data_IF_072078046849
#
_entry.id   IF_072078046849
#
_cell.length_a   1.000
_cell.length_b   1.000
_cell.length_c   1.000
_cell.angle_alpha   90.00
_cell.angle_beta   90.00
_cell.angle_gamma   90.00
#
_symmetry.space_group_name_H-M   'P 1'
#
loop_
_entity.id
_entity.type
_entity.pdbx_description
1 polymer ?
#
# COMPACT_ATOMS: atom_id res chain seq x y z
N UNK A 1 -27.19 -19.19 10.09
CA UNK A 1 -25.70 -18.72 10.11
C UNK A 1 -25.11 -17.89 8.83
N UNK A 2 -25.06 -16.88 8.83
CA UNK A 2 -24.10 -16.37 7.70
C UNK A 2 -23.14 -17.00 6.95
N UNK A 3 -22.48 -17.30 5.81
CA UNK A 3 -21.71 -17.72 5.01
C UNK A 3 -20.28 -16.92 5.35
N UNK A 4 -19.32 -17.41 5.87
CA UNK A 4 -18.21 -16.66 6.23
C UNK A 4 -17.77 -15.54 5.36
N UNK A 5 -17.06 -14.21 5.50
CA UNK A 5 -16.62 -13.38 4.25
C UNK A 5 -15.22 -14.15 3.67
N UNK A 6 -15.06 -13.59 2.62
CA UNK A 6 -13.75 -14.26 1.76
C UNK A 6 -13.24 -12.80 1.45
N UNK A 7 -12.27 -11.91 2.29
CA UNK A 7 -11.33 -11.00 1.90
C UNK A 7 -10.03 -11.51 1.12
N UNK A 8 -9.99 -10.27 0.25
CA UNK A 8 -8.48 -10.69 -0.82
C UNK A 8 -7.82 -9.73 0.08
N UNK A 9 -6.98 -10.40 0.48
CA UNK A 9 -6.03 -9.32 0.76
C UNK A 9 -4.88 -9.01 -0.20
N UNK A 10 -4.29 -7.78 -0.87
CA UNK A 10 -3.20 -7.68 -1.81
C UNK A 10 -2.67 -6.63 -1.19
N UNK A 11 -0.88 -7.33 -1.60
CA UNK A 11 0.33 -6.92 -0.39
C UNK A 11 1.46 -6.20 -1.63
N UNK A 12 1.63 -5.26 -1.14
CA UNK A 12 3.17 -4.52 -1.45
C UNK A 12 4.38 -5.65 -1.50
N UNK A 13 4.32 -6.28 0.08
CA UNK A 13 5.25 -7.17 0.49
C UNK A 13 6.96 -6.76 0.26
N UNK A 14 6.78 -5.60 1.11
CA UNK A 14 8.12 -4.88 1.29
C UNK A 14 8.49 -3.99 2.44
N UNK A 15 9.28 -4.65 3.23
CA UNK A 15 9.02 -3.48 4.37
C UNK A 15 8.63 -4.10 5.73
N UNK A 16 8.23 -3.02 6.32
CA UNK A 16 7.04 -3.56 7.08
C UNK A 16 5.88 -3.08 6.93
N UNK A 17 5.48 -3.20 5.29
CA UNK A 17 4.13 -4.12 4.53
C UNK A 17 4.37 -5.62 4.74
N UNK A 18 5.31 -6.33 4.87
CA UNK A 18 5.47 -7.63 5.05
C UNK A 18 4.52 -7.94 6.13
N UNK A 19 5.56 -7.45 7.18
CA UNK A 19 5.40 -7.71 8.79
C UNK A 19 4.00 -7.39 8.86
N UNK A 20 3.30 -6.53 8.27
CA UNK A 20 1.82 -5.86 8.60
C UNK A 20 0.90 -7.22 8.18
N UNK A 21 1.02 -7.74 7.41
CA UNK A 21 0.11 -8.98 6.28
C UNK A 21 0.40 -10.10 7.30
N UNK A 22 1.83 -10.76 7.62
CA UNK A 22 2.02 -11.74 8.49
C UNK A 22 1.08 -11.26 9.71
N UNK A 23 1.01 -9.99 10.41
CA UNK A 23 0.15 -10.17 11.84
C UNK A 23 -1.00 -10.45 11.72
N UNK A 24 -1.83 -9.24 10.33
CA UNK A 24 -3.21 -9.90 9.87
C UNK A 24 -3.27 -11.09 9.90
N UNK A 25 -2.76 -11.89 9.24
CA UNK A 25 -2.60 -13.40 8.73
C UNK A 25 -2.77 -14.67 10.05
N UNK A 26 -1.98 -14.05 10.86
CA UNK A 26 -1.66 -14.35 12.46
C UNK A 26 -3.53 -13.90 13.11
N UNK A 27 -3.62 -13.04 12.99
CA UNK A 27 -5.00 -12.98 13.63
C UNK A 27 -6.45 -13.07 13.08
N UNK A 28 -6.18 -13.24 11.75
CA UNK A 28 -7.13 -13.97 11.36
C UNK A 28 -7.67 -15.80 11.67
N UNK A 29 -6.48 -16.21 12.12
CA UNK A 29 -6.66 -17.39 12.41
C UNK A 29 -7.84 -17.59 13.76
N UNK A 30 -7.90 -16.81 14.66
CA UNK A 30 -8.50 -16.85 15.83
C UNK A 30 -9.55 -15.87 15.62
N UNK A 31 -10.60 -15.73 13.83
CA UNK A 31 -11.92 -15.26 13.27
C UNK A 31 -12.25 -16.47 11.97
N UNK A 32 -13.17 -17.47 12.59
CA UNK A 32 -13.54 -18.43 11.42
C UNK A 32 -14.34 -18.46 10.51
N UNK A 33 -15.13 -16.45 10.98
CA UNK A 33 -16.21 -16.09 9.84
C UNK A 33 -15.78 -15.39 8.78
N UNK A 34 -14.20 -15.40 9.07
CA UNK A 34 -13.25 -14.91 7.92
C UNK A 34 -12.51 -16.12 7.38
N UNK A 35 -12.57 -15.92 5.87
CA UNK A 35 -11.87 -17.17 4.68
C UNK A 35 -10.76 -15.86 4.23
N UNK A 36 -9.76 -15.69 4.21
CA UNK A 36 -8.70 -15.06 4.30
C UNK A 36 -8.26 -15.23 2.87
N UNK A 37 -7.97 -14.66 1.65
CA UNK A 37 -7.25 -15.54 0.67
C UNK A 37 -6.14 -14.10 0.49
N UNK A 38 -4.66 -14.24 -0.30
CA UNK A 38 -3.91 -13.06 -0.11
C UNK A 38 -2.96 -13.33 -1.36
N UNK A 39 -2.78 -11.96 -2.14
CA UNK A 39 -1.92 -11.58 -3.03
C UNK A 39 -0.65 -11.26 -2.48
N UNK A 40 0.20 -11.61 -2.32
CA UNK A 40 1.44 -11.24 -1.76
C UNK A 40 2.37 -10.42 -3.08
N UNK A 41 2.61 -9.02 -3.69
CA UNK A 41 3.61 -8.72 -4.55
C UNK A 41 4.91 -9.63 -4.67
N UNK A 42 5.44 -10.38 -5.56
CA UNK A 42 6.40 -11.41 -5.36
C UNK A 42 7.87 -10.10 -5.65
N UNK A 43 8.87 -10.41 -5.06
CA UNK A 43 10.27 -9.61 -5.84
C UNK A 43 10.22 -9.06 -6.81
N UNK A 44 10.59 -8.19 -7.69
CA UNK A 44 11.13 -7.66 -8.99
C UNK A 44 11.53 -8.99 -9.63
N UNK A 45 11.28 -9.40 -10.56
CA UNK A 45 11.58 -9.58 -11.71
C UNK A 45 12.64 -9.37 -12.59
N UNK A 46 13.16 -9.84 -13.54
CA UNK A 46 13.90 -9.25 -14.20
C UNK A 46 13.71 -8.13 -15.07
N UNK A 47 12.38 -7.75 -15.92
CA UNK A 47 11.58 -6.72 -16.33
C UNK A 47 11.20 -5.64 -15.14
N UNK A 48 10.85 -5.93 -13.97
CA UNK A 48 10.69 -4.92 -13.25
C UNK A 48 11.67 -4.34 -12.70
N UNK A 49 12.82 -5.55 -12.69
CA UNK A 49 14.29 -4.59 -12.07
C UNK A 49 14.90 -3.65 -12.97
N UNK A 50 14.65 -3.95 -14.64
CA UNK A 50 14.83 -3.20 -16.00
C UNK A 50 13.73 -1.57 -15.67
N UNK A 51 12.98 -2.20 -15.47
CA UNK A 51 12.06 -0.84 -15.18
C UNK A 51 12.25 0.07 -13.97
N UNK A 52 12.64 -0.55 -12.74
CA UNK A 52 13.60 -0.11 -11.94
C UNK A 52 15.12 0.61 -11.78
N UNK A 53 15.86 0.57 -12.95
CA UNK A 53 16.75 0.64 -13.27
C UNK A 53 16.94 2.28 -13.61
N UNK A 54 17.72 3.24 -12.72
CA UNK A 54 17.74 4.82 -13.02
C UNK A 54 18.15 5.63 -14.34
N UNK A 55 17.54 6.65 -14.50
CA UNK A 55 18.56 6.94 -16.29
C UNK A 55 19.15 8.36 -15.76
N UNK A 56 20.37 7.59 -16.43
CA UNK A 56 21.99 8.71 -16.07
C UNK A 56 21.51 9.88 -16.75
N UNK A 57 21.77 11.08 -15.77
CA UNK A 57 21.36 12.71 -16.36
C UNK A 57 20.03 13.13 -15.74
N UNK A 58 18.89 12.13 -15.78
CA UNK A 58 17.38 12.74 -15.37
C UNK A 58 17.04 12.13 -14.05
N UNK A 59 17.70 10.88 -13.80
CA UNK A 59 17.68 11.07 -11.81
C UNK A 59 18.30 11.75 -11.37
N UNK A 60 19.40 12.58 -11.63
CA UNK A 60 19.67 13.74 -10.75
C UNK A 60 18.90 14.90 -10.33
N UNK A 61 17.91 15.12 -11.41
CA UNK A 61 16.60 15.86 -11.22
C UNK A 61 15.25 15.63 -11.18
N UNK A 62 15.16 13.99 -10.48
CA UNK A 62 14.17 13.58 -10.77
C UNK A 62 13.44 13.24 -12.17
N UNK A 63 13.84 13.32 -13.38
CA UNK A 63 13.03 13.61 -14.52
C UNK A 63 12.83 11.97 -15.09
N UNK A 64 13.56 10.96 -14.51
CA UNK A 64 13.67 9.83 -14.76
C UNK A 64 12.16 8.87 -14.44
N UNK A 65 11.40 9.47 -13.70
CA UNK A 65 10.16 8.67 -12.60
C UNK A 65 10.05 7.69 -12.32
N UNK A 66 11.81 7.10 -11.60
CA UNK A 66 11.77 5.80 -11.44
C UNK A 66 11.09 5.59 -10.69
N UNK A 67 10.78 6.05 -9.50
CA UNK A 67 9.88 5.63 -8.45
C UNK A 67 9.10 5.14 -8.85
N UNK A 68 8.14 5.96 -10.02
CA UNK A 68 6.26 6.00 -10.39
C UNK A 68 7.02 4.75 -11.31
N UNK A 69 7.53 4.26 -12.12
CA UNK A 69 7.75 3.64 -13.29
C UNK A 69 8.06 1.95 -12.07
N UNK A 70 8.28 2.04 -11.04
CA UNK A 70 8.59 0.87 -9.90
C UNK A 70 6.97 0.40 -9.76
N UNK A 71 6.02 1.76 -9.23
CA UNK A 71 4.78 1.39 -8.73
C UNK A 71 4.09 0.51 -9.47
N UNK A 72 4.13 1.38 -11.16
CA UNK A 72 3.22 1.24 -12.40
C UNK A 72 3.91 -0.42 -12.48
N UNK A 73 4.89 -0.90 -12.20
CA UNK A 73 5.53 -2.12 -12.61
C UNK A 73 4.61 -3.18 -11.64
N UNK A 74 4.66 -2.88 -10.56
CA UNK A 74 4.18 -3.49 -9.67
C UNK A 74 2.77 -4.19 -9.54
N UNK A 75 1.96 -2.24 -9.93
CA UNK A 75 0.76 -2.34 -10.01
C UNK A 75 -0.22 -2.88 -11.25
N UNK A 76 0.89 -3.44 -12.25
CA UNK A 76 0.24 -3.65 -13.94
C UNK A 76 0.72 -5.22 -13.15
N UNK A 77 1.69 -6.18 -12.71
CA UNK A 77 1.27 -7.20 -11.69
C UNK A 77 0.72 -7.75 -11.30
N UNK A 78 0.05 -6.61 -10.07
CA UNK A 78 -1.30 -6.85 -9.54
C UNK A 78 -2.73 -7.06 -10.30
N UNK A 79 -2.92 -5.92 -11.31
CA UNK A 79 -3.63 -5.72 -12.04
C UNK A 79 -3.99 -7.02 -13.24
N UNK A 80 -3.22 -7.76 -13.30
CA UNK A 80 -2.68 -8.78 -14.21
C UNK A 80 -3.37 -10.03 -13.44
N UNK A 81 -2.47 -10.13 -12.04
CA UNK A 81 -3.05 -10.95 -11.15
C UNK A 81 -4.69 -11.49 -10.58
N UNK A 82 -5.28 -9.93 -10.43
CA UNK A 82 -6.45 -9.61 -10.26
C UNK A 82 -7.48 -9.95 -11.48
N UNK A 83 -7.08 -9.88 -12.53
CA UNK A 83 -7.87 -10.24 -13.95
C UNK A 83 -7.62 -11.82 -14.20
N UNK A 84 -6.85 -12.41 -13.62
CA UNK A 84 -6.71 -13.47 -13.95
C UNK A 84 -7.03 -14.80 -12.75
N UNK A 85 -7.55 -13.78 -11.26
CA UNK A 85 -8.01 -14.84 -10.16
C UNK A 85 -9.55 -15.42 -10.37
N UNK A 86 -9.37 -16.53 -9.90
CA UNK A 86 -10.25 -17.55 -10.62
C UNK A 86 -11.12 -17.95 -9.19
N UNK A 87 -10.20 -17.75 -7.76
CA UNK A 87 -11.06 -17.50 -6.76
C UNK A 87 -12.11 -16.55 -5.87
N UNK A 88 -13.51 -17.09 -5.89
CA UNK A 88 -14.59 -16.07 -5.29
C UNK A 88 -13.62 -15.27 -3.91
N UNK A 89 -13.94 -14.08 -4.42
CA UNK A 89 -13.63 -13.09 -3.03
C UNK A 89 -14.89 -12.10 -3.10
N UNK A 90 -15.48 -11.47 -1.62
CA UNK A 90 -16.54 -10.50 -1.58
C UNK A 90 -16.49 -9.29 -1.43
N UNK A 91 -14.34 -8.99 -0.51
CA UNK A 91 -14.31 -7.47 -0.86
C UNK A 91 -12.50 -7.62 -0.95
N UNK A 92 -12.68 -6.64 -1.51
CA UNK A 92 -10.80 -6.34 -2.06
C UNK A 92 -10.39 -5.67 -0.93
N UNK A 93 -9.43 -6.05 -0.17
CA UNK A 93 -8.34 -5.22 0.45
C UNK A 93 -6.87 -4.90 0.48
N UNK A 94 -6.63 -3.46 -0.26
CA UNK A 94 -5.23 -3.94 -1.20
C UNK A 94 -4.36 -2.40 -0.18
N UNK A 95 -2.76 -3.05 0.24
CA UNK A 95 -2.01 -2.47 0.73
C UNK A 95 -0.69 -2.64 0.53
N UNK A 96 0.18 -1.14 -0.15
CA UNK A 96 -0.30 0.18 0.12
C UNK A 96 -1.11 0.58 -1.47
N UNK A 97 -1.75 1.66 -1.54
CA UNK A 97 -2.08 1.91 -2.75
C UNK A 97 -0.76 1.98 -3.71
N UNK A 98 0.14 1.51 -3.60
CA UNK A 98 1.34 2.14 -5.02
C UNK A 98 1.37 0.60 -5.32
N UNK A 99 0.75 -0.50 -5.39
CA UNK A 99 0.42 -1.55 -5.84
C UNK A 99 -0.76 -1.37 -7.12
N UNK A 100 -1.82 -0.56 -6.11
CA UNK A 100 -3.18 -0.37 -6.83
C UNK A 100 -3.17 0.66 -8.17
N UNK A 101 -1.96 1.24 -8.48
CA UNK A 101 -2.31 2.06 -9.39
C UNK A 101 -3.31 1.72 -10.61
N UNK A 102 -2.73 0.96 -11.46
CA UNK A 102 -3.52 0.33 -12.51
C UNK A 102 -4.65 -0.46 -11.94
N UNK A 103 -5.00 -0.59 -11.20
CA UNK A 103 -5.82 -1.27 -10.65
C UNK A 103 -7.75 -1.00 -9.87
N UNK A 104 -7.83 0.31 -10.50
CA UNK A 104 -9.00 0.69 -9.98
C UNK A 104 -10.08 0.55 -10.80
N UNK A 105 -10.14 -0.37 -11.82
CA UNK A 105 -11.30 -1.18 -12.40
C UNK A 105 -11.67 -1.99 -11.42
N UNK A 106 -10.99 -2.95 -10.59
CA UNK A 106 -10.89 -4.06 -9.84
C UNK A 106 -11.20 -3.73 -8.42
N UNK A 107 -11.03 -2.05 -8.09
CA UNK A 107 -11.55 -1.64 -6.74
C UNK A 107 -13.11 -1.23 -7.17
N UNK A 108 -13.37 -0.63 -7.78
CA UNK A 108 -14.85 -0.34 -8.42
C UNK A 108 -15.80 -1.47 -8.62
N UNK A 109 -15.68 -2.46 -8.65
CA UNK A 109 -15.65 -3.81 -9.29
C UNK A 109 -16.66 -4.44 -7.89
N UNK A 110 -16.15 -4.27 -6.85
CA UNK A 110 -16.79 -4.92 -5.59
C UNK A 110 -16.26 -4.02 -4.69
N UNK A 111 -16.98 -4.34 -3.49
CA UNK A 111 -16.40 -3.51 -2.02
C UNK A 111 -14.88 -3.81 -1.70
N UNK A 112 -14.40 -2.20 -1.78
CA UNK A 112 -12.75 -2.50 -1.37
C UNK A 112 -12.58 -1.89 -0.36
N UNK A 113 -11.35 -2.10 -0.01
CA UNK A 113 -10.28 -1.32 0.81
C UNK A 113 -9.46 -1.28 1.01
N UNK A 114 -8.86 0.73 0.66
CA UNK A 114 -7.13 0.56 -0.02
C UNK A 114 -6.62 1.67 2.13
N UNK A 115 -5.74 0.47 2.08
CA UNK A 115 -5.28 1.14 3.39
C UNK A 115 -3.72 1.63 2.69
N UNK A 116 -3.07 2.77 3.64
CA UNK A 116 -2.25 3.64 3.30
C UNK A 116 -1.40 3.97 4.94
N UNK A 117 -0.43 3.99 4.81
CA UNK A 117 0.26 4.93 6.00
C UNK A 117 1.28 6.32 5.58
N UNK A 118 1.62 6.22 4.01
CA UNK A 118 2.17 7.27 3.68
C UNK A 118 1.41 7.63 2.46
N UNK A 119 1.20 8.66 1.88
CA UNK A 119 0.57 9.30 0.61
C UNK A 119 1.73 9.41 -0.13
N UNK A 120 1.69 9.50 -1.34
CA UNK A 120 2.84 9.87 -2.39
C UNK A 120 3.62 11.10 -2.37
N UNK A 121 2.43 12.26 -1.72
CA UNK A 121 2.78 13.53 -1.45
C UNK A 121 3.52 13.70 -0.21
N UNK A 122 3.14 13.19 0.65
CA UNK A 122 3.97 12.97 2.21
C UNK A 122 5.27 12.58 2.19
N UNK A 123 5.27 11.03 1.10
CA UNK A 123 6.73 10.53 0.79
C UNK A 123 7.52 11.30 -0.13
N UNK A 124 7.19 12.20 -0.69
CA UNK A 124 8.11 12.62 -1.51
C UNK A 124 8.88 14.25 -0.45
N UNK A 125 7.62 14.68 0.51
CA UNK A 125 8.30 15.55 1.06
C UNK A 125 8.71 15.70 2.61
N UNK A 126 8.79 14.05 3.02
CA UNK A 126 8.47 14.07 4.43
C UNK A 126 10.57 13.35 4.73
N UNK A 127 10.46 12.18 3.52
CA UNK A 127 11.54 11.84 4.00
C UNK A 127 13.01 12.14 3.98
N UNK A 128 13.52 12.08 5.09
CA UNK A 128 14.65 13.10 5.17
C UNK A 128 15.66 12.31 4.22
N UNK A 129 15.78 11.57 3.58
CA UNK A 129 17.22 11.00 2.72
C UNK A 129 16.75 10.94 1.11
N UNK A 130 15.64 11.76 1.46
CA UNK A 130 15.31 11.89 -0.52
C UNK A 130 15.14 13.51 -1.04
N UNK A 131 16.60 13.33 -2.01
CA UNK A 131 17.00 14.06 -2.69
C UNK A 131 16.10 14.96 -3.84
N UNK A 132 15.94 16.29 -3.64
CA UNK A 132 14.89 17.31 -4.30
C UNK A 132 15.41 17.13 -5.34
N UNK A 133 15.00 17.14 -6.45
CA UNK A 133 15.83 17.41 -7.78
C UNK A 133 14.21 18.31 -8.47
N UNK A 134 14.85 19.20 -9.35
CA UNK A 134 13.98 20.07 -10.49
C UNK A 134 12.46 19.70 -10.61
N UNK A 135 12.66 17.93 -11.06
CA UNK A 135 11.79 17.44 -11.55
C UNK A 135 11.09 16.82 -10.53
N UNK A 136 11.25 16.92 -9.03
CA UNK A 136 9.91 16.18 -8.09
C UNK A 136 8.70 16.51 -8.18
N UNK A 137 8.82 17.99 -8.61
CA UNK A 137 6.75 18.46 -8.63
C UNK A 137 5.76 17.99 -9.47
N UNK A 138 6.61 17.89 -10.76
CA UNK A 138 5.97 16.98 -12.12
C UNK A 138 5.86 15.57 -11.66
N UNK A 139 7.06 15.13 -11.10
CA UNK A 139 6.84 14.03 -10.43
C UNK A 139 5.53 13.02 -9.60
N UNK A 140 5.76 13.81 -8.40
CA UNK A 140 4.56 14.38 -7.50
C UNK A 140 3.05 14.26 -8.61
N UNK A 141 3.01 15.01 -9.36
CA UNK A 141 1.82 15.73 -9.62
C UNK A 141 1.37 14.69 -10.43
N UNK A 142 2.36 13.86 -11.33
CA UNK A 142 2.17 12.58 -12.26
C UNK A 142 1.71 11.28 -11.23
N UNK A 143 2.44 11.02 -10.03
CA UNK A 143 1.84 10.08 -8.81
C UNK A 143 0.71 10.07 -8.59
N UNK A 144 0.21 11.54 -8.31
CA UNK A 144 -1.05 11.94 -7.71
C UNK A 144 -2.04 11.47 -8.72
N UNK A 145 -2.39 11.35 -9.75
CA UNK A 145 -2.78 11.55 -10.90
C UNK A 145 -3.58 9.55 -10.96
N UNK A 146 -1.96 9.11 -10.66
CA UNK A 146 -3.21 7.80 -10.37
C UNK A 146 -3.10 7.13 -9.00
N UNK A 147 -2.65 7.66 -8.02
CA UNK A 147 -3.06 7.44 -6.56
C UNK A 147 -4.65 8.05 -6.53
N UNK A 148 -5.18 9.25 -7.21
CA UNK A 148 -6.32 9.79 -6.92
C UNK A 148 -7.74 9.05 -7.61
N UNK A 149 -7.25 8.19 -8.70
CA UNK A 149 -8.08 6.80 -9.32
C UNK A 149 -8.26 5.89 -8.19
N UNK A 150 -6.83 5.70 -7.73
CA UNK A 150 -6.85 4.51 -6.89
C UNK A 150 -8.27 4.68 -5.78
N UNK A 151 -7.74 6.28 -4.89
CA UNK A 151 -8.69 5.99 -3.61
C UNK A 151 -10.17 6.85 -4.09
N UNK A 152 -10.23 7.41 -5.48
CA UNK A 152 -11.64 7.70 -6.11
C UNK A 152 -12.47 5.73 -6.05
N UNK A 153 -11.93 4.79 -6.33
CA UNK A 153 -12.57 3.77 -7.13
C UNK A 153 -12.92 2.72 -5.75
N UNK A 154 -11.74 3.16 -4.79
CA UNK A 154 -11.93 2.40 -3.31
C UNK A 154 -13.31 3.01 -2.72
N UNK A 155 -13.49 1.63 -2.01
CA UNK A 155 -15.02 1.85 -1.07
C UNK A 155 -14.79 2.68 0.54
N UNK A 156 -14.15 2.37 0.71
CA UNK A 156 -13.44 2.66 1.86
C UNK A 156 -11.79 2.88 2.02
N UNK A 157 -10.82 3.73 2.30
CA UNK A 157 -9.48 4.36 2.57
C UNK A 157 -9.07 4.15 4.23
N UNK A 158 -8.46 3.16 4.41
CA UNK A 158 -7.93 3.12 5.92
C UNK A 158 -6.59 3.94 5.96
N UNK A 159 -6.38 5.04 7.23
CA UNK A 159 -5.50 5.95 7.36
C UNK A 159 -4.77 4.87 8.28
N UNK A 160 -3.26 4.98 8.72
CA UNK A 160 -2.28 4.31 9.62
C UNK A 160 -2.39 5.42 10.65
N UNK A 161 -2.46 6.57 10.40
CA UNK A 161 -2.33 7.80 11.11
C UNK A 161 -3.05 9.01 10.68
N UNK A 162 -3.38 9.59 11.77
CA UNK A 162 -3.96 11.33 11.58
C UNK A 162 -3.18 12.04 10.30
N UNK A 163 -1.99 12.07 10.59
CA UNK A 163 -1.41 12.51 9.54
C UNK A 163 -1.58 12.13 8.40
N UNK A 164 -1.37 10.56 7.76
CA UNK A 164 -1.97 10.42 6.70
C UNK A 164 -3.56 10.26 6.08
N UNK A 165 -4.62 10.67 6.90
CA UNK A 165 -5.69 11.08 6.99
C UNK A 165 -5.76 12.32 6.32
N UNK A 166 -4.82 13.25 7.08
CA UNK A 166 -5.37 14.77 6.85
C UNK A 166 -4.06 15.14 5.14
N UNK A 167 -3.40 13.96 5.42
CA UNK A 167 -2.77 14.41 3.54
C UNK A 167 -4.26 13.52 2.75
N UNK A 168 -4.74 12.62 3.06
CA UNK A 168 -5.44 12.26 1.86
C UNK A 168 -6.92 13.15 1.95
N UNK A 169 -7.36 13.98 2.81
CA UNK A 169 -7.98 14.80 2.97
C UNK A 169 -7.88 15.86 2.14
N UNK A 170 -6.55 16.84 2.16
CA UNK A 170 -6.15 17.64 1.97
C UNK A 170 -5.55 17.71 0.15
N UNK A 171 -4.87 16.95 0.18
CA UNK A 171 -4.07 16.43 -1.24
C UNK A 171 -4.44 15.81 -2.40
N UNK A 172 -5.57 14.71 -1.77
CA UNK A 172 -6.39 13.57 -2.62
C UNK A 172 -7.91 13.86 -2.90
N UNK A 173 -8.63 14.61 -2.07
CA UNK A 173 -9.84 15.16 -1.91
C UNK A 173 -10.71 13.73 -1.69
N UNK A 174 -10.37 13.16 -0.43
CA UNK A 174 -11.23 11.99 -0.45
C UNK A 174 -12.11 12.32 0.65
N UNK A 175 -12.92 12.25 1.14
CA UNK A 175 -14.30 12.18 1.89
C UNK A 175 -14.07 11.86 2.50
N UNK A 176 -13.70 12.54 4.14
CA UNK A 176 -13.88 12.37 5.04
C UNK A 176 -14.80 10.70 5.67
N UNK A 177 -16.25 11.05 5.21
CA UNK A 177 -17.09 9.79 5.74
C UNK A 177 -16.65 8.57 5.04
N UNK A 178 -15.58 8.58 4.16
CA UNK A 178 -14.85 7.10 3.47
C UNK A 178 -13.45 6.67 3.91
N UNK A 179 -12.58 8.07 5.60
CA UNK A 179 -12.19 7.60 5.82
C UNK A 179 -11.81 6.80 6.89
N UNK A 180 -10.97 6.08 7.44
CA UNK A 180 -10.81 5.26 8.61
C UNK A 180 -9.76 5.32 9.35
N UNK A 181 -9.48 6.28 10.46
CA UNK A 181 -7.94 5.67 11.20
C UNK A 181 -7.66 4.47 11.73
N UNK A 182 -6.86 3.75 11.49
CA UNK A 182 -7.22 2.48 11.89
C UNK A 182 -5.29 2.46 12.19
N UNK A 183 -4.82 2.45 13.16
CA UNK A 183 -3.11 2.82 13.43
C UNK A 183 -2.55 0.82 13.38
N UNK A 184 -1.32 1.25 12.76
CA UNK A 184 -0.66 -0.66 13.13
C UNK A 184 -1.01 -0.98 14.68
N UNK A 185 -1.32 -2.19 14.51
CA UNK A 185 -1.11 -2.95 15.75
C UNK A 185 0.10 -3.83 15.90
N UNK A 186 0.67 -4.05 17.41
CA UNK A 186 1.74 -4.99 17.58
C UNK A 186 1.97 -5.92 18.34
N UNK A 187 1.78 -7.02 17.59
CA UNK A 187 1.46 -8.44 18.07
C UNK A 187 2.40 -8.67 19.55
N UNK A 188 1.30 -8.52 20.57
CA UNK A 188 1.80 -8.75 21.81
C UNK A 188 2.16 -10.35 22.41
N UNK A 189 3.76 -10.81 21.97
CA UNK A 189 3.92 -12.22 22.42
C UNK A 189 3.87 -12.33 23.35
N UNK A 190 3.39 -13.46 24.63
CA UNK A 190 3.03 -14.05 25.97
C UNK A 190 4.60 -13.69 26.72
N UNK A 191 5.57 -13.90 25.72
CA UNK A 191 6.76 -13.82 26.05
C UNK A 191 7.29 -12.27 25.59
N UNK A 192 7.65 -11.23 26.94
CA UNK A 192 8.22 -10.27 26.81
C UNK A 192 10.19 -10.42 26.85
N UNK A 193 10.42 -10.34 25.72
CA UNK A 193 12.12 -10.84 26.03
C UNK A 193 12.40 -9.93 27.75
N UNK A 194 12.60 -10.83 28.36
CA UNK A 194 13.28 -10.33 29.86
C UNK A 194 14.39 -9.38 29.20
N UNK A 195 14.10 -8.09 29.31
CA UNK A 195 15.64 -7.15 28.85
C UNK A 195 16.60 -6.95 30.32
N UNK A 196 17.41 -8.12 30.16
CA UNK A 196 18.49 -8.50 31.27
C UNK A 196 19.52 -7.55 31.12
N UNK A 197 19.70 -6.21 30.27
CA UNK A 197 20.56 -5.56 30.58
C UNK A 197 20.43 -4.01 31.18
N UNK A 198 21.00 -4.04 32.61
CA UNK A 198 20.42 -2.95 33.13
C UNK A 198 21.10 -1.65 32.79
N UNK A 199 20.73 -0.05 32.39
CA UNK A 199 20.69 0.23 31.32
C UNK A 199 22.41 1.00 32.29
N UNK A 200 22.88 1.39 31.37
CA UNK A 200 24.38 1.92 31.82
C UNK A 200 23.82 3.59 32.70
N UNK A 201 24.54 3.52 34.28
CA UNK A 201 24.55 4.87 34.68
C UNK A 201 25.05 5.98 34.25
#
# INVERSE_FOLDING_TARGET
>A
MNAPIRPLFVNENMGGHATMHMAIRSALSGYPEVRPQFLDVPNAGFVRRLGAVSIPGLAREDFDLQALRIQLGNSAHVERRLRSWRNPYDVLHVYSQNVALLSSNALATRPSVVATDSTGEQGARILPERRVGKGTKSRIALTKRFEKRVYESATLVIAQSEWAAKSLRADYDVEASRIRIIPFGISVHDALPHITKALPQ
#
